data_IF_005384803564
#
_entry.id   IF_005384803564
#
_cell.length_a   1.000
_cell.length_b   1.000
_cell.length_c   1.000
_cell.angle_alpha   90.00
_cell.angle_beta   90.00
_cell.angle_gamma   90.00
#
_symmetry.space_group_name_H-M   'P 1'
#
loop_
_entity.id
_entity.type
_entity.pdbx_description
1 polymer ?
#
# COMPACT_ATOMS: atom_id res chain seq x y z
N UNK A 1 -13.27 -9.36 9.89
CA UNK A 1 -12.95 -9.01 8.24
C UNK A 1 -12.10 -8.20 7.96
N UNK A 2 -11.41 -8.78 6.49
CA UNK A 2 -10.47 -8.36 6.15
C UNK A 2 -10.85 -7.64 5.05
N UNK A 3 -10.31 -6.31 5.19
CA UNK A 3 -10.86 -4.96 4.37
C UNK A 3 -9.65 -5.11 3.33
N UNK A 4 -9.79 -5.02 1.47
CA UNK A 4 -8.84 -4.79 0.92
C UNK A 4 -8.63 -3.23 0.38
N UNK A 5 -7.96 -2.60 0.25
CA UNK A 5 -7.69 -1.00 -0.04
C UNK A 5 -7.03 -1.21 -1.40
N UNK A 6 -7.65 -0.28 -2.63
CA UNK A 6 -6.53 -0.36 -3.83
C UNK A 6 -5.97 0.83 -3.26
N UNK A 7 -4.80 1.28 -3.69
CA UNK A 7 -3.85 2.46 -3.92
C UNK A 7 -3.93 2.77 -5.01
N UNK A 8 -4.35 3.63 -6.00
CA UNK A 8 -3.63 4.08 -7.40
C UNK A 8 -2.73 4.71 -6.88
N UNK A 9 -1.57 4.62 -7.39
CA UNK A 9 -0.63 5.50 -7.64
C UNK A 9 -0.32 6.35 -9.32
N UNK A 10 -1.08 5.56 -10.19
CA UNK A 10 -0.99 6.27 -11.46
C UNK A 10 -1.96 4.92 -12.45
N UNK A 11 -2.43 5.31 -13.46
CA UNK A 11 -3.62 4.24 -14.54
C UNK A 11 -2.29 2.65 -14.46
N UNK A 12 -1.50 3.13 -14.62
CA UNK A 12 -0.06 1.78 -14.71
C UNK A 12 0.50 0.52 -13.83
N UNK A 13 0.12 1.32 -12.75
CA UNK A 13 0.42 1.03 -11.21
C UNK A 13 -0.35 1.14 -9.76
N UNK A 14 -0.95 0.27 -9.36
CA UNK A 14 -1.44 0.25 -8.18
C UNK A 14 -1.35 -0.92 -7.18
N UNK A 15 -1.78 -0.96 -6.33
CA UNK A 15 -1.22 -1.53 -4.75
C UNK A 15 -2.67 -1.79 -4.08
N UNK A 16 -2.62 -3.47 -4.15
CA UNK A 16 -4.14 -3.59 -3.14
C UNK A 16 -3.33 -3.97 -1.61
N UNK A 17 -4.01 -3.78 -0.68
CA UNK A 17 -3.43 -3.71 0.67
C UNK A 17 -4.56 -4.68 1.30
N UNK A 18 -4.35 -5.50 2.21
CA UNK A 18 -5.19 -6.40 2.78
C UNK A 18 -4.92 -5.69 4.51
N UNK A 19 -5.98 -4.81 4.77
CA UNK A 19 -6.21 -4.56 6.39
C UNK A 19 -7.08 -5.06 6.81
N UNK A 20 -6.62 -6.52 7.65
CA UNK A 20 -6.52 -6.93 8.65
C UNK A 20 -6.29 -6.51 10.32
N UNK A 21 -6.63 -6.73 11.15
CA UNK A 21 -6.22 -6.27 12.86
C UNK A 21 -5.15 -6.65 12.89
N UNK A 22 -4.93 -8.50 12.51
CA UNK A 22 -3.98 -9.58 12.63
C UNK A 22 -3.00 -9.13 11.28
N UNK A 23 -1.53 -8.76 11.72
CA UNK A 23 -0.49 -9.02 10.92
C UNK A 23 -0.84 -10.36 10.68
N UNK A 24 0.02 -10.83 9.09
CA UNK A 24 0.99 -10.09 8.61
C UNK A 24 0.05 -8.78 7.77
N UNK A 25 0.32 -7.89 7.16
CA UNK A 25 -0.54 -6.93 6.01
C UNK A 25 0.35 -7.62 4.56
N UNK A 26 -0.63 -8.07 3.94
CA UNK A 26 -0.20 -8.63 2.62
C UNK A 26 -1.09 -7.39 1.43
N UNK A 27 0.06 -7.39 0.40
CA UNK A 27 0.13 -6.30 -0.75
C UNK A 27 0.33 -7.02 -1.71
N UNK A 28 -0.52 -6.93 -2.63
CA UNK A 28 -0.48 -7.14 -4.23
C UNK A 28 0.00 -6.19 -5.07
N UNK A 29 1.13 -6.08 -5.65
CA UNK A 29 1.61 -4.68 -6.65
C UNK A 29 1.13 -5.02 -7.99
N UNK A 30 -0.13 -4.49 -8.25
CA UNK A 30 -0.08 -4.31 -10.25
C UNK A 30 0.18 -3.42 -10.85
N UNK A 31 1.18 -3.76 -11.95
CA UNK A 31 1.64 -2.92 -12.74
C UNK A 31 1.33 -3.55 -14.09
N UNK A 32 0.62 -2.43 -15.19
CA UNK A 32 0.47 -2.57 -16.35
C UNK A 32 -1.31 -3.64 -16.46
N UNK A 33 -1.85 -3.87 -15.32
CA UNK A 33 -2.89 -4.57 -15.40
C UNK A 33 -2.45 -6.04 -15.09
N UNK A 34 -1.04 -6.38 -15.02
CA UNK A 34 -0.40 -8.27 -14.46
C UNK A 34 -0.11 -7.47 -12.58
N UNK A 35 -0.65 -8.57 -12.35
CA UNK A 35 0.10 -8.81 -10.93
C UNK A 35 1.97 -9.00 -10.58
N UNK A 36 2.50 -8.05 -10.39
CA UNK A 36 3.86 -8.14 -10.74
C UNK A 36 4.41 -8.74 -9.08
N UNK A 37 3.93 -8.73 -8.04
CA UNK A 37 4.17 -9.75 -6.99
C UNK A 37 3.21 -9.08 -6.17
N UNK A 38 3.13 -10.50 -4.87
CA UNK A 38 2.63 -10.72 -3.56
C UNK A 38 3.74 -10.33 -2.28
N UNK A 39 3.61 -9.39 -1.21
CA UNK A 39 4.40 -9.61 -0.55
C UNK A 39 4.06 -9.64 0.76
N UNK A 40 3.89 -9.82 2.24
CA UNK A 40 3.66 -10.00 3.76
C UNK A 40 4.30 -9.36 4.07
N UNK A 41 4.15 -8.57 5.05
CA UNK A 41 5.35 -8.11 5.89
C UNK A 41 4.22 -7.64 7.60
N UNK A 42 5.19 -7.50 8.54
CA UNK A 42 4.85 -7.10 9.87
C UNK A 42 4.67 -5.75 10.22
N UNK A 43 5.46 -5.12 9.01
CA UNK A 43 5.78 -3.80 9.07
C UNK A 43 4.54 -3.19 8.09
N UNK A 44 3.56 -2.01 9.53
CA UNK A 44 2.90 -1.50 8.95
C UNK A 44 2.73 -0.09 7.89
N UNK A 45 2.28 0.04 6.70
CA UNK A 45 2.57 0.86 5.88
C UNK A 45 1.95 2.28 6.00
N UNK A 46 0.72 2.56 7.43
CA UNK A 46 0.51 3.86 8.22
C UNK A 46 1.72 4.00 8.78
N UNK A 47 3.06 3.49 9.34
CA UNK A 47 3.96 3.97 9.62
C UNK A 47 5.13 4.34 8.61
N UNK A 48 5.81 5.67 8.85
CA UNK A 48 6.67 5.75 7.79
C UNK A 48 7.82 4.87 7.60
N UNK A 49 8.07 3.44 8.27
CA UNK A 49 9.06 2.65 8.49
C UNK A 49 8.22 1.58 7.26
N UNK A 50 6.94 1.13 7.35
CA UNK A 50 6.44 0.32 6.93
C UNK A 50 6.34 1.09 4.76
N UNK A 51 5.76 2.29 4.71
CA UNK A 51 6.04 3.23 3.69
C UNK A 51 7.22 3.20 3.34
N UNK A 52 8.26 3.09 4.03
CA UNK A 52 9.60 3.35 2.86
C UNK A 52 9.35 1.93 2.48
N UNK A 53 9.54 0.60 3.50
CA UNK A 53 9.10 -1.00 3.02
C UNK A 53 8.72 -0.64 1.79
N UNK A 54 7.51 -0.50 1.62
CA UNK A 54 6.20 -0.79 0.57
C UNK A 54 7.29 -0.42 -0.62
N UNK A 55 7.81 1.11 -0.58
CA UNK A 55 7.97 1.61 -2.16
C UNK A 55 9.50 1.06 -2.59
N UNK A 56 10.02 0.20 -1.42
CA UNK A 56 11.57 -0.41 -1.30
C UNK A 56 11.08 -1.59 -2.24
N UNK A 57 10.15 -2.13 -2.17
CA UNK A 57 9.33 -3.47 -2.27
C UNK A 57 9.11 -2.79 -4.26
N UNK A 58 8.65 -1.94 -4.11
CA UNK A 58 7.65 -1.55 -5.50
C UNK A 58 9.10 -0.71 -6.08
N UNK A 59 9.81 -0.27 -5.70
CA UNK A 59 10.77 0.30 -6.43
C UNK A 59 11.75 -1.28 -7.63
N UNK A 60 11.53 -2.40 -6.23
CA UNK A 60 12.49 -3.50 -6.88
C UNK A 60 12.13 -4.40 -7.84
N UNK A 61 10.50 -3.97 -7.81
CA UNK A 61 9.58 -4.99 -9.24
C UNK A 61 9.52 -4.03 -10.18
N UNK A 62 9.42 -2.66 -10.35
CA UNK A 62 9.21 -1.51 -10.70
C UNK A 62 10.67 -0.96 -11.26
N UNK A 63 11.93 -1.11 -11.74
CA UNK A 63 12.68 0.01 -11.78
C UNK A 63 12.55 1.08 -12.44
N UNK A 64 11.75 0.86 -13.56
CA UNK A 64 11.75 2.24 -14.37
C UNK A 64 10.94 3.09 -13.90
N UNK A 65 10.23 2.26 -12.66
CA UNK A 65 9.43 3.80 -12.25
C UNK A 65 9.65 4.62 -10.91
N UNK A 66 9.50 6.16 -11.42
CA UNK A 66 10.11 6.78 -10.64
C UNK A 66 9.29 6.76 -8.82
N UNK A 67 11.17 6.40 -8.36
CA UNK A 67 10.98 6.52 -6.92
C UNK A 67 10.41 7.54 -5.75
N UNK A 68 10.40 8.64 -6.12
CA UNK A 68 9.86 10.31 -5.85
C UNK A 68 7.69 9.93 -5.93
N UNK A 69 7.67 10.12 -7.18
CA UNK A 69 5.70 9.64 -7.57
C UNK A 69 5.34 8.20 -6.35
N UNK A 70 6.54 7.26 -6.42
CA UNK A 70 5.81 5.65 -5.44
C UNK A 70 5.66 6.43 -4.06
N UNK A 71 6.85 7.76 -3.44
CA UNK A 71 6.93 7.53 -2.24
C UNK A 71 5.65 9.13 -2.25
N UNK A 72 5.78 9.67 -2.90
CA UNK A 72 4.28 10.82 -3.06
C UNK A 72 3.13 10.09 -3.00
N UNK A 73 2.82 9.54 -4.00
CA UNK A 73 0.95 8.37 -3.83
C UNK A 73 0.97 7.83 -2.55
N UNK A 74 2.01 6.88 -2.23
CA UNK A 74 2.00 6.80 -0.86
C UNK A 74 1.28 7.16 0.25
N UNK A 75 2.36 8.53 0.20
CA UNK A 75 2.32 9.23 1.37
C UNK A 75 0.65 10.28 1.18
N UNK A 76 0.19 10.27 0.15
CA UNK A 76 -1.13 11.03 0.12
C UNK A 76 -2.68 9.87 0.17
N UNK A 77 -1.96 8.78 -0.51
CA UNK A 77 -3.20 7.59 -0.05
C UNK A 77 -3.24 7.16 0.92
N UNK A 78 -2.23 6.53 1.82
CA UNK A 78 -2.62 5.66 2.61
C UNK A 78 -2.82 6.27 3.91
N UNK A 79 -2.50 7.62 4.06
CA UNK A 79 -3.84 8.35 4.93
C UNK A 79 -5.06 8.40 5.25
N UNK A 80 -5.49 8.73 3.52
CA UNK A 80 -7.12 8.87 3.00
C UNK A 80 -8.09 7.75 3.55
N UNK A 81 -6.87 6.32 2.67
CA UNK A 81 -7.70 5.42 3.26
C UNK A 81 -7.59 4.48 5.18
N UNK A 82 -6.99 5.06 5.72
CA UNK A 82 -6.52 4.60 6.98
C UNK A 82 -7.54 6.13 8.11
N UNK A 83 -7.93 7.57 7.69
CA UNK A 83 -8.93 8.13 8.42
C UNK A 83 -10.42 7.45 7.97
N UNK A 84 -10.43 6.88 6.80
CA UNK A 84 -11.62 6.40 6.64
C UNK A 84 -12.02 5.29 7.33
N UNK A 85 -11.26 4.56 7.51
CA UNK A 85 -11.11 3.70 8.81
C UNK A 85 -11.48 3.99 10.29
N UNK A 86 -10.59 5.12 10.64
CA UNK A 86 -10.66 5.62 11.76
C UNK A 86 -12.18 6.16 11.68
N UNK A 87 -12.82 6.43 11.32
CA UNK A 87 -13.92 7.11 11.23
C UNK A 87 -15.00 6.17 11.13
N UNK A 88 -15.15 5.01 10.04
CA UNK A 88 -15.51 3.49 10.44
C UNK A 88 -15.78 2.99 11.49
N UNK A 89 -14.80 1.90 12.50
CA UNK A 89 -14.63 2.20 13.49
C UNK A 89 -14.72 3.13 14.87
N UNK A 90 -15.65 4.10 14.87
CA UNK A 90 -15.60 4.94 15.53
C UNK A 90 -14.15 5.32 16.48
N UNK A 91 -14.52 6.84 17.55
CA UNK A 91 -13.68 6.89 18.38
C UNK A 91 -13.27 5.48 19.67
N UNK A 92 -12.57 5.02 19.64
CA UNK A 92 -12.10 4.43 20.74
C UNK A 92 -11.96 4.83 22.25
#
# INVERSE_FOLDING_TARGET
MVTVVAIDIDESLAVTMTEGASKPCAYTIVYKGEEVTQYETSADPRTIGGRIGLRNVICKRVPDYEKAAIDEALSEEIPKHTERLTEALGPQ
#
